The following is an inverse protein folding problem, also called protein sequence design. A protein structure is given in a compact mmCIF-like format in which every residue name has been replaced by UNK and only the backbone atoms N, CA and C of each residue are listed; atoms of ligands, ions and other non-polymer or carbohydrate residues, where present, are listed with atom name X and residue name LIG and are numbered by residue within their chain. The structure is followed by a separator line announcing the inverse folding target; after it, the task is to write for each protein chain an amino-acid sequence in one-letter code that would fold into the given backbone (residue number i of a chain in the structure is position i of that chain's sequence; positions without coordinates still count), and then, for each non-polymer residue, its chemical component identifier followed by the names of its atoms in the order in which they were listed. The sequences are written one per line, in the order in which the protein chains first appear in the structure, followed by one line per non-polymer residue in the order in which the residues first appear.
data_IF_276947385625
#
_entry.id   IF_276947385625
#
_cell.length_a   1.000
_cell.length_b   1.000
_cell.length_c   1.000
_cell.angle_alpha   90.00
_cell.angle_beta   90.00
_cell.angle_gamma   90.00
#
_symmetry.space_group_name_H-M   'P 1'
#
loop_
_entity.id
_entity.type
_entity.pdbx_description
1 polymer ?
#
# COMPACT_ATOMS: atom_id res chain seq x y z
N UNK A 1 -7.33 -1.24 13.18
CA UNK A 1 -8.03 -0.08 14.21
C UNK A 1 -7.04 0.05 14.98
N UNK A 2 -5.88 0.75 15.15
CA UNK A 2 -5.25 1.13 16.85
C UNK A 2 -5.15 3.25 17.10
N UNK A 3 -5.39 3.49 16.10
CA UNK A 3 -5.14 5.04 15.84
C UNK A 3 -6.05 5.78 15.37
N UNK A 4 -7.26 5.12 14.92
CA UNK A 4 -8.53 6.31 14.69
C UNK A 4 -8.42 7.21 13.42
N UNK A 5 -7.29 6.89 12.27
CA UNK A 5 -7.12 7.84 12.04
C UNK A 5 -8.07 7.62 10.41
N UNK A 6 -8.45 8.60 9.58
CA UNK A 6 -9.57 8.27 8.92
C UNK A 6 -9.04 7.35 7.76
N UNK A 7 -8.99 6.86 6.85
CA UNK A 7 -8.63 5.86 6.31
C UNK A 7 -9.18 5.34 4.85
N UNK A 8 -10.59 5.48 5.01
CA UNK A 8 -12.31 5.15 3.62
C UNK A 8 -11.58 6.31 3.02
N UNK A 9 -11.76 7.11 2.52
CA UNK A 9 -11.18 8.06 1.98
C UNK A 9 -9.63 8.00 0.84
N UNK A 10 -8.59 7.23 1.06
CA UNK A 10 -7.48 7.04 0.40
C UNK A 10 -7.27 5.70 -0.09
N UNK A 11 -8.67 5.33 0.04
CA UNK A 11 -8.56 3.45 -0.37
C UNK A 11 -8.59 3.87 -1.74
N UNK A 12 -9.48 4.48 -2.76
CA UNK A 12 -9.20 4.58 -3.82
C UNK A 12 -7.93 5.35 -4.42
N UNK A 13 -7.08 6.25 -4.04
CA UNK A 13 -6.23 6.68 -4.33
C UNK A 13 -5.24 5.78 -4.36
N UNK A 14 -5.07 4.74 -3.09
CA UNK A 14 -4.32 3.93 -2.86
C UNK A 14 -3.88 3.07 -4.36
N UNK A 15 -5.25 2.61 -4.61
CA UNK A 15 -5.33 1.36 -5.24
C UNK A 15 -4.94 2.14 -6.59
N UNK A 16 -4.79 3.29 -7.57
CA UNK A 16 -5.29 3.96 -8.40
C UNK A 16 -3.20 4.38 -8.88
N UNK A 17 -3.01 4.37 -7.66
CA UNK A 17 -1.48 4.88 -7.32
C UNK A 17 -0.52 3.05 -7.65
N UNK A 18 -0.91 2.12 -7.27
CA UNK A 18 -0.60 0.63 -7.06
C UNK A 18 -0.73 0.74 -8.90
N UNK A 19 -1.94 0.52 -8.93
CA UNK A 19 -2.12 0.31 -10.65
C UNK A 19 -1.13 0.79 -11.43
N UNK A 20 -0.96 2.39 -11.98
CA UNK A 20 0.35 3.02 -12.16
C UNK A 20 1.56 2.51 -11.96
N UNK A 21 1.30 2.03 -10.72
CA UNK A 21 3.13 1.88 -10.59
C UNK A 21 3.55 0.30 -10.78
N UNK A 22 3.13 -0.44 -10.92
CA UNK A 22 2.94 -1.69 -10.81
C UNK A 22 2.77 -2.53 -12.33
N UNK A 23 1.67 -1.90 -13.03
CA UNK A 23 1.08 -2.25 -14.36
C UNK A 23 0.22 -3.67 -14.09
N UNK A 24 -0.43 -4.34 -15.16
CA UNK A 24 -1.05 -5.79 -14.98
C UNK A 24 -0.39 -6.94 -14.37
N UNK A 25 0.84 -7.07 -14.32
CA UNK A 25 1.99 -7.77 -14.13
C UNK A 25 1.85 -7.47 -12.58
N UNK A 26 2.24 -8.47 -10.81
CA UNK A 26 3.02 -8.95 -10.63
C UNK A 26 4.26 -7.92 -9.98
N UNK A 27 4.51 -7.02 -9.92
CA UNK A 27 5.85 -6.44 -9.67
C UNK A 27 7.03 -7.66 -9.42
N UNK A 28 8.02 -7.47 -9.45
CA UNK A 28 9.38 -8.25 -9.38
C UNK A 28 9.43 -8.31 -7.74
N UNK A 29 9.55 -9.65 -7.48
CA UNK A 29 10.26 -9.89 -5.71
C UNK A 29 11.26 -8.89 -5.34
N UNK A 30 11.51 -7.85 -5.03
CA UNK A 30 11.87 -7.05 -4.29
C UNK A 30 12.90 -7.74 -2.91
N UNK A 31 14.42 -8.81 -3.52
CA UNK A 31 15.35 -9.36 -2.90
C UNK A 31 15.84 -8.30 -1.96
N UNK A 32 16.15 -8.62 -0.56
CA UNK A 32 17.09 -7.96 0.24
C UNK A 32 18.18 -8.39 0.37
N UNK A 33 19.08 -7.51 -0.21
CA UNK A 33 20.40 -7.74 -0.53
C UNK A 33 21.20 -7.74 0.55
N UNK A 34 20.96 -7.71 1.73
CA UNK A 34 21.69 -7.67 3.29
C UNK A 34 22.06 -6.62 3.76
N UNK A 35 22.44 -5.43 2.48
CA UNK A 35 22.70 -3.84 3.04
C UNK A 35 21.86 -2.60 2.44
N UNK A 36 20.86 -3.05 1.58
CA UNK A 36 19.91 -1.84 1.34
C UNK A 36 18.51 -2.24 1.33
N UNK A 37 17.90 -1.88 2.15
CA UNK A 37 16.04 -1.71 2.09
C UNK A 37 15.73 -1.41 1.09
N UNK A 38 15.34 -2.09 -0.19
CA UNK A 38 14.75 -1.42 -1.62
C UNK A 38 13.10 -0.54 -1.15
N UNK A 39 12.74 0.79 -1.40
CA UNK A 39 11.55 1.71 -1.64
C UNK A 39 10.60 0.60 -2.09
N UNK A 40 9.70 -0.47 -1.51
CA UNK A 40 8.34 -0.66 -2.65
C UNK A 40 7.77 0.19 -3.23
N UNK A 41 6.84 0.05 -4.29
CA UNK A 41 5.86 0.98 -4.79
C UNK A 41 4.75 1.19 -3.58
N UNK A 42 4.33 0.50 -2.99
CA UNK A 42 3.53 0.89 -1.36
C UNK A 42 4.01 1.64 -0.85
N UNK A 43 5.52 1.60 -0.16
CA UNK A 43 5.65 2.45 0.64
C UNK A 43 6.07 4.02 0.15
N UNK A 44 6.15 3.97 -0.95
CA UNK A 44 6.24 5.61 -2.23
C UNK A 44 4.64 5.76 -1.68
N UNK A 45 3.74 5.35 -2.10
CA UNK A 45 2.77 5.82 -2.03
C UNK A 45 2.04 5.72 -0.83
N UNK A 46 2.49 5.16 0.45
CA UNK A 46 2.53 5.43 2.39
C UNK A 46 3.01 6.99 2.28
N UNK A 47 4.11 6.94 1.77
CA UNK A 47 5.08 8.43 1.78
C UNK A 47 4.20 9.59 1.37
N UNK A 48 3.28 9.20 -0.26
CA UNK A 48 2.60 10.35 -0.66
C UNK A 48 1.66 10.77 0.44
N UNK A 49 0.88 9.51 0.74
CA UNK A 49 -0.41 9.11 1.93
C UNK A 49 -0.29 10.11 3.18
N UNK A 50 0.60 10.28 3.41
CA UNK A 50 1.52 11.49 4.81
C UNK A 50 1.13 9.85 5.94
N UNK A 51 1.25 8.69 5.74
CA UNK A 51 0.75 7.39 6.83
C UNK A 51 2.01 7.20 7.20
N UNK A 52 2.54 7.59 8.16
CA UNK A 52 3.38 7.23 8.92
C UNK A 52 3.38 5.97 10.20
N UNK A 53 2.48 5.83 10.18
CA UNK A 53 2.01 5.00 11.38
C UNK A 53 1.86 3.52 10.87
N UNK A 54 2.78 2.42 11.38
CA UNK A 54 2.12 1.34 11.20
C UNK A 54 0.89 1.05 11.10
N UNK A 55 -0.04 0.96 11.82
CA UNK A 55 -1.24 0.97 12.63
C UNK A 55 -2.08 1.43 10.48
N UNK A 56 -1.71 2.23 10.27
CA UNK A 56 -2.83 2.60 9.25
C UNK A 56 -2.10 2.07 8.04
N UNK A 57 -1.08 1.95 7.58
CA UNK A 57 -0.33 1.60 6.43
C UNK A 57 -0.44 -0.06 6.57
N UNK A 58 -0.68 -1.16 7.54
CA UNK A 58 -1.33 -2.65 8.16
C UNK A 58 -3.08 -2.70 7.38
N UNK A 59 -3.80 -1.29 7.44
CA UNK A 59 -4.69 -1.35 7.73
C UNK A 59 -5.25 -1.83 5.91
N UNK A 60 -4.57 -0.93 5.19
CA UNK A 60 -4.75 -0.81 4.05
C UNK A 60 -3.94 -1.63 2.92
N UNK A 61 -2.54 -2.47 3.54
CA UNK A 61 -1.54 -3.94 3.08
C UNK A 61 -2.54 -4.58 2.82
N UNK A 62 -3.62 -5.66 4.11
CA UNK A 62 -4.47 -6.42 4.39
C UNK A 62 -5.59 -6.11 4.12
N UNK A 63 -6.43 -5.08 3.55
CA UNK A 63 -7.34 -4.72 2.68
C UNK A 63 -7.59 -6.07 1.73
N UNK A 64 -9.04 -6.65 1.90
CA UNK A 64 -8.94 -7.36 1.13
C UNK A 64 -10.73 -6.86 0.67
N UNK A 65 -10.67 -6.78 -0.77
CA UNK A 65 -11.82 -5.84 -1.36
C UNK A 65 -13.05 -7.51 -2.15
N UNK A 66 -13.72 -7.76 -1.31
CA UNK A 66 -14.92 -9.05 -1.38
C UNK A 66 -15.92 -8.56 -2.05
N UNK A 67 -16.38 -6.88 -2.23
CA UNK A 67 -17.36 -6.21 -2.94
C UNK A 67 -17.41 -6.33 -4.23
N UNK A 68 -16.44 -6.84 -5.12
CA UNK A 68 -16.16 -6.64 -6.49
C UNK A 68 -16.09 -8.31 -6.85
N UNK A 69 -16.83 -9.42 -6.18
CA UNK A 69 -16.76 -11.01 -6.19
C UNK A 69 -18.42 -11.14 -6.01
N UNK A 70 -19.21 -10.15 -5.67
CA UNK A 70 -20.35 -10.62 -5.47
C UNK A 70 -21.15 -10.35 -6.63
#
# INVERSE_FOLDING_TARGET
MNCGKLLADKWNHYQKRLREMKGPGYAEPTCFDGKKIPKTPESVVFDELQLTRYCCKKTLLTHVDLIEKI
#
